data_IF_060979059972
#
_entry.id   IF_060979059972
#
_cell.length_a   1.000
_cell.length_b   1.000
_cell.length_c   1.000
_cell.angle_alpha   90.00
_cell.angle_beta   90.00
_cell.angle_gamma   90.00
#
_symmetry.space_group_name_H-M   'P 1'
#
loop_
_entity.id
_entity.type
_entity.pdbx_description
1 polymer ?
#
# COMPACT_ATOMS: atom_id res chain seq x y z
N UNK A 1 62.65 -3.22 -42.15
CA UNK A 1 61.46 -4.01 -41.57
C UNK A 1 60.85 -2.87 -39.99
N UNK A 2 59.39 -3.11 -40.66
CA UNK A 2 58.45 -2.11 -40.15
C UNK A 2 58.02 -2.90 -38.91
N UNK A 3 57.84 -3.13 -37.41
CA UNK A 3 57.40 -3.91 -36.49
C UNK A 3 55.77 -3.41 -36.19
N UNK A 4 54.74 -3.76 -36.75
CA UNK A 4 53.24 -2.79 -36.03
C UNK A 4 53.07 -4.19 -34.91
N UNK A 5 52.99 -3.20 -34.02
CA UNK A 5 52.42 -3.53 -32.63
C UNK A 5 51.27 -3.09 -32.90
N UNK A 6 50.03 -4.15 -32.46
CA UNK A 6 48.97 -4.53 -32.32
C UNK A 6 48.53 -3.95 -31.00
N UNK A 7 47.96 -3.21 -30.83
CA UNK A 7 47.12 -2.98 -29.50
C UNK A 7 45.94 -3.77 -29.34
N UNK A 8 45.66 -4.95 -28.44
CA UNK A 8 44.09 -5.20 -28.36
C UNK A 8 43.66 -4.60 -27.50
N UNK A 9 42.91 -3.51 -27.38
CA UNK A 9 42.18 -3.45 -25.88
C UNK A 9 40.92 -3.99 -25.79
N UNK A 10 41.19 -5.02 -24.65
CA UNK A 10 40.17 -5.66 -23.91
C UNK A 10 39.25 -4.59 -23.25
N UNK A 11 38.29 -4.51 -24.23
CA UNK A 11 36.46 -4.02 -23.45
C UNK A 11 36.15 -5.00 -22.51
N UNK A 12 36.65 -4.92 -21.18
CA UNK A 12 36.09 -5.31 -20.13
C UNK A 12 34.47 -4.64 -19.87
N UNK A 13 33.39 -5.93 -20.48
CA UNK A 13 31.98 -6.15 -19.86
C UNK A 13 31.07 -6.28 -18.33
N UNK A 14 31.78 -5.04 -17.65
CA UNK A 14 31.52 -4.84 -16.14
C UNK A 14 29.80 -5.43 -16.25
N UNK A 15 29.42 -6.48 -16.19
CA UNK A 15 28.21 -6.99 -15.80
C UNK A 15 27.93 -6.29 -14.55
N UNK A 16 27.13 -5.03 -14.45
CA UNK A 16 26.26 -4.25 -13.10
C UNK A 16 24.90 -5.77 -12.87
N UNK A 17 25.21 -6.61 -12.13
CA UNK A 17 24.31 -7.38 -11.28
C UNK A 17 23.33 -6.51 -10.79
N UNK A 18 22.85 -5.63 -11.21
CA UNK A 18 21.77 -4.75 -10.44
C UNK A 18 20.56 -6.14 -10.20
N UNK A 19 21.11 -6.63 -8.95
CA UNK A 19 19.71 -7.39 -8.23
C UNK A 19 18.70 -6.27 -7.90
N UNK A 20 17.93 -6.66 -8.78
CA UNK A 20 16.74 -5.67 -8.62
C UNK A 20 15.70 -6.59 -7.54
N UNK A 21 16.05 -5.64 -6.07
CA UNK A 21 15.39 -5.96 -4.72
C UNK A 21 13.55 -6.51 -5.13
N UNK A 22 13.45 -7.55 -5.03
CA UNK A 22 12.34 -7.41 -5.04
C UNK A 22 11.70 -6.93 -3.77
N UNK A 23 10.63 -6.33 -3.57
CA UNK A 23 10.27 -5.18 -3.19
C UNK A 23 9.63 -6.58 -1.92
N UNK A 24 9.26 -6.21 -0.75
CA UNK A 24 8.46 -7.43 0.27
C UNK A 24 6.99 -6.92 -0.26
N UNK A 25 6.49 -7.99 -0.61
CA UNK A 25 5.07 -8.25 -1.11
C UNK A 25 3.82 -7.82 0.42
N UNK A 26 4.79 -7.77 1.34
CA UNK A 26 4.29 -7.24 3.15
C UNK A 26 4.13 -5.69 3.02
N UNK A 27 5.28 -5.25 2.42
CA UNK A 27 5.75 -3.84 2.90
C UNK A 27 4.96 -3.00 1.89
N UNK A 28 4.90 -1.72 2.20
CA UNK A 28 4.68 -0.53 1.29
C UNK A 28 6.04 0.54 0.93
N UNK A 29 6.85 0.05 1.72
CA UNK A 29 8.36 0.87 1.41
C UNK A 29 9.24 -0.54 0.41
N UNK A 30 9.13 -1.10 0.27
CA UNK A 30 9.85 -2.43 -0.26
C UNK A 30 11.25 -1.86 -0.36
N UNK A 31 12.45 -1.85 0.77
CA UNK A 31 13.57 -1.86 0.33
C UNK A 31 14.43 -0.43 0.13
N UNK A 32 13.77 0.70 -0.07
CA UNK A 32 14.17 1.89 -0.53
C UNK A 32 14.72 2.51 0.55
N UNK A 33 15.64 3.37 0.43
CA UNK A 33 16.16 3.99 1.17
C UNK A 33 15.05 5.39 1.45
N UNK A 34 14.68 5.81 2.84
CA UNK A 34 14.00 6.93 3.26
C UNK A 34 15.05 7.86 2.41
N UNK A 35 14.53 8.74 2.01
CA UNK A 35 14.70 9.90 1.39
C UNK A 35 15.11 10.79 2.40
N UNK A 36 16.65 10.93 2.53
CA UNK A 36 16.80 11.84 3.69
C UNK A 36 15.79 13.18 3.95
N UNK A 37 15.88 13.09 5.37
CA UNK A 37 15.07 14.28 6.26
C UNK A 37 15.43 15.70 5.54
N UNK A 38 14.35 16.40 4.86
CA UNK A 38 14.49 17.58 4.37
C UNK A 38 14.50 17.99 5.88
N UNK A 39 14.65 19.58 5.92
CA UNK A 39 14.55 20.32 7.29
C UNK A 39 13.24 20.74 6.95
N UNK A 40 12.56 20.54 7.83
CA UNK A 40 10.99 20.04 7.65
C UNK A 40 10.47 20.99 8.74
N UNK A 41 9.79 21.49 7.93
CA UNK A 41 7.85 22.33 8.81
C UNK A 41 8.11 21.33 9.76
N UNK A 42 7.77 22.01 11.25
CA UNK A 42 7.55 21.47 11.97
C UNK A 42 6.46 20.40 12.29
N UNK A 43 6.36 19.25 12.58
CA UNK A 43 5.26 18.24 12.48
C UNK A 43 3.71 19.17 13.29
N UNK A 44 2.86 19.01 12.72
CA UNK A 44 1.69 19.26 12.86
C UNK A 44 1.54 18.46 15.13
N UNK A 45 1.32 19.09 15.93
CA UNK A 45 1.20 18.30 17.33
C UNK A 45 0.45 17.36 17.55
N UNK A 46 -0.77 17.78 16.64
CA UNK A 46 -1.74 16.66 17.09
C UNK A 46 -2.33 15.89 15.59
N UNK A 47 -3.13 15.00 15.46
CA UNK A 47 -3.93 14.47 14.63
C UNK A 47 -4.86 15.44 13.72
N UNK A 48 -5.91 16.28 15.20
CA UNK A 48 -6.17 17.12 14.47
C UNK A 48 -5.99 18.62 14.14
N UNK A 49 -4.52 18.98 14.84
CA UNK A 49 -3.98 20.22 13.92
C UNK A 49 -3.44 19.81 12.67
N UNK A 50 -3.26 18.49 11.97
CA UNK A 50 -2.71 18.11 10.91
C UNK A 50 -3.77 18.06 9.94
N UNK A 51 -4.91 17.73 10.12
CA UNK A 51 -6.15 17.77 9.65
C UNK A 51 -6.67 19.42 9.07
N UNK A 52 -6.55 20.49 10.27
CA UNK A 52 -6.28 21.30 9.76
C UNK A 52 -5.80 22.26 9.01
N UNK A 53 -4.22 21.74 8.67
CA UNK A 53 -2.95 22.45 8.30
C UNK A 53 -2.89 21.85 6.84
N UNK A 54 -3.48 20.57 6.69
CA UNK A 54 -3.55 19.86 5.67
C UNK A 54 -4.55 20.77 4.40
N UNK A 55 -4.04 20.39 2.95
CA UNK A 55 -4.91 21.12 2.27
C UNK A 55 -5.10 19.93 0.97
N UNK A 56 -4.25 19.19 0.68
CA UNK A 56 -4.13 18.11 -0.44
C UNK A 56 -3.10 17.11 0.00
N UNK A 57 -3.36 15.63 -0.68
CA UNK A 57 -2.97 14.82 -0.76
C UNK A 57 -1.54 14.64 -0.86
N UNK A 58 -0.46 15.80 -0.90
CA UNK A 58 0.74 15.78 -0.98
C UNK A 58 1.16 16.04 0.39
N UNK A 59 0.50 17.35 1.21
CA UNK A 59 0.77 17.18 2.64
C UNK A 59 0.72 15.66 3.18
N UNK A 60 -0.39 14.61 3.17
CA UNK A 60 -0.28 13.79 3.67
C UNK A 60 0.70 12.65 3.25
N UNK A 61 0.96 12.90 2.02
CA UNK A 61 2.27 12.03 1.72
C UNK A 61 3.51 12.34 2.17
N UNK A 62 3.87 14.08 2.18
CA UNK A 62 5.37 13.93 2.67
C UNK A 62 4.82 13.54 4.15
N UNK A 63 4.30 13.78 5.12
CA UNK A 63 3.91 13.54 6.65
C UNK A 63 4.56 12.20 6.77
N UNK A 64 3.76 11.03 5.82
CA UNK A 64 3.52 9.81 5.52
C UNK A 64 5.36 8.98 5.03
N UNK A 65 5.64 10.02 4.12
CA UNK A 65 6.97 9.95 3.82
C UNK A 65 8.44 10.00 5.08
N UNK A 66 7.67 10.85 5.58
CA UNK A 66 8.67 11.45 6.99
C UNK A 66 9.00 10.49 8.36
N UNK A 67 7.46 9.91 8.72
CA UNK A 67 7.58 9.61 9.75
C UNK A 67 6.67 8.23 9.67
N UNK A 68 6.49 7.14 8.80
CA UNK A 68 6.14 5.87 8.79
C UNK A 68 6.84 5.08 9.30
N UNK A 69 6.97 4.51 9.40
CA UNK A 69 7.69 2.65 9.69
C UNK A 69 6.56 1.29 9.83
N UNK A 70 7.35 0.92 8.53
CA UNK A 70 6.46 -0.47 8.24
C UNK A 70 6.81 -1.82 9.85
N UNK A 71 5.75 -2.70 10.05
CA UNK A 71 5.81 -2.95 11.39
C UNK A 71 5.91 -4.60 10.41
N UNK A 72 7.00 -4.84 10.49
CA UNK A 72 6.85 -6.58 9.63
C UNK A 72 6.51 -7.59 11.09
N UNK A 73 6.78 -7.24 12.65
CA UNK A 73 5.67 -8.26 13.39
C UNK A 73 4.11 -7.89 13.31
N UNK A 74 3.92 -6.97 12.86
CA UNK A 74 2.67 -6.85 13.05
C UNK A 74 1.59 -7.32 11.55
N UNK A 75 2.59 -6.84 10.19
CA UNK A 75 2.42 -8.04 9.18
C UNK A 75 2.22 -9.52 9.39
N UNK A 76 3.22 -9.78 10.02
CA UNK A 76 2.83 -11.47 9.89
C UNK A 76 1.87 -11.55 10.84
N UNK A 77 1.43 -10.76 11.72
CA UNK A 77 0.39 -11.41 12.81
C UNK A 77 -0.73 -10.82 11.86
N UNK A 78 -1.40 -9.91 11.20
CA UNK A 78 -2.49 -10.14 10.34
C UNK A 78 -1.99 -11.21 9.40
N UNK A 79 -1.24 -11.82 8.90
CA UNK A 79 -1.25 -12.73 7.49
C UNK A 79 -2.40 -13.42 7.79
N UNK A 80 -3.04 -14.68 6.63
CA UNK A 80 -3.75 -15.48 6.79
C UNK A 80 -3.66 -16.36 7.57
N UNK A 81 -2.60 -16.75 7.59
CA UNK A 81 -1.54 -18.20 8.82
C UNK A 81 -2.41 -17.51 10.16
N UNK A 82 -1.96 -16.35 10.67
CA UNK A 82 -2.23 -15.62 12.54
C UNK A 82 -3.75 -15.98 12.22
N UNK A 83 -4.22 -14.97 11.37
CA UNK A 83 -5.74 -14.20 11.35
C UNK A 83 -6.46 -16.08 11.58
N UNK A 84 -6.28 -17.23 10.95
CA UNK A 84 -7.09 -17.92 11.30
C UNK A 84 -6.64 -18.44 12.54
N UNK A 85 -5.72 -18.60 13.16
CA UNK A 85 -5.60 -19.22 14.49
C UNK A 85 -6.04 -18.36 15.98
N UNK A 86 -5.92 -16.64 15.65
CA UNK A 86 -5.78 -15.58 16.54
C UNK A 86 -7.09 -14.77 16.76
N UNK A 87 -7.80 -14.70 15.44
CA UNK A 87 -8.78 -13.36 15.45
C UNK A 87 -8.39 -12.39 14.84
N UNK A 88 -8.76 -11.41 14.41
CA UNK A 88 -8.15 -10.56 13.52
C UNK A 88 -7.47 -9.65 14.90
N UNK A 89 -6.70 -8.90 14.68
CA UNK A 89 -6.27 -7.70 15.34
C UNK A 89 -6.84 -6.38 14.41
N UNK A 90 -6.84 -5.20 15.53
CA UNK A 90 -7.78 -4.11 15.34
C UNK A 90 -6.75 -3.32 14.10
N UNK A 91 -7.40 -2.55 13.39
CA UNK A 91 -6.47 -1.54 12.28
C UNK A 91 -6.31 -0.38 13.14
N UNK A 92 -5.23 0.02 13.02
CA UNK A 92 -4.96 1.60 14.02
C UNK A 92 -6.09 2.74 13.54
N UNK A 93 -6.59 2.96 14.84
CA UNK A 93 -7.15 4.73 14.33
C UNK A 93 -6.04 5.99 14.02
N UNK A 94 -6.93 6.69 13.12
CA UNK A 94 -6.13 7.40 12.33
C UNK A 94 -5.44 8.76 13.39
N UNK A 95 -5.89 8.50 14.46
CA UNK A 95 -5.44 9.59 15.84
C UNK A 95 -4.18 8.66 16.42
N UNK A 96 -4.56 7.14 16.27
CA UNK A 96 -3.14 6.77 17.32
C UNK A 96 -2.32 6.35 16.08
N UNK A 97 -2.60 6.11 14.98
CA UNK A 97 -1.41 6.10 13.85
C UNK A 97 -0.56 7.25 13.98
N UNK A 98 -1.44 8.52 13.81
CA UNK A 98 -0.63 10.06 13.92
C UNK A 98 0.22 9.53 14.87
N UNK A 99 -0.01 9.57 16.21
CA UNK A 99 0.85 9.40 17.29
C UNK A 99 1.77 8.42 17.42
N UNK A 100 1.73 7.41 16.41
CA UNK A 100 2.72 6.21 16.12
C UNK A 100 2.69 6.10 15.05
N UNK A 101 3.19 6.49 13.66
CA UNK A 101 3.00 6.22 13.16
C UNK A 101 4.18 5.39 12.15
N UNK A 102 3.52 3.83 12.61
CA UNK A 102 4.05 2.70 12.49
C UNK A 102 3.10 1.84 12.41
N UNK A 103 2.92 0.65 11.25
CA UNK A 103 1.93 -0.26 10.91
C UNK A 103 2.27 -0.97 9.86
N UNK A 104 1.14 -1.50 8.90
CA UNK A 104 1.09 -2.17 7.56
C UNK A 104 0.24 -1.58 6.87
N UNK A 105 0.38 -1.84 5.77
CA UNK A 105 -0.49 -1.55 3.82
C UNK A 105 -2.13 -0.70 4.65
N UNK A 106 -2.56 -1.68 5.45
CA UNK A 106 -4.09 -1.32 5.94
C UNK A 106 -4.41 -0.50 6.56
N UNK A 107 -3.40 -0.20 8.09
CA UNK A 107 -3.30 1.03 9.09
C UNK A 107 -3.04 2.58 7.80
N UNK A 108 -1.43 2.26 6.70
CA UNK A 108 -1.76 3.42 5.76
C UNK A 108 -2.78 3.33 5.53
N UNK A 109 -3.57 2.97 4.34
CA UNK A 109 -4.78 3.04 3.81
C UNK A 109 -5.90 3.75 4.80
N UNK A 110 -6.09 2.79 5.74
CA UNK A 110 -7.37 3.59 6.33
C UNK A 110 -6.77 5.09 7.19
N UNK A 111 -5.81 5.50 7.58
CA UNK A 111 -5.26 6.35 8.12
C UNK A 111 -5.15 7.71 6.60
N UNK A 112 -5.53 7.22 5.26
CA UNK A 112 -5.02 8.11 4.29
C UNK A 112 -6.55 8.39 3.83
N UNK A 113 -7.14 7.40 3.77
CA UNK A 113 -8.64 7.44 3.40
C UNK A 113 -8.97 8.40 4.06
N UNK A 114 -9.27 8.42 5.84
CA UNK A 114 -10.06 8.95 6.44
C UNK A 114 -9.21 10.35 6.91
N UNK A 115 -7.86 10.73 6.40
CA UNK A 115 -7.49 11.91 6.62
C UNK A 115 -7.68 12.52 5.15
N UNK A 116 -7.96 11.92 3.74
CA UNK A 116 -8.08 12.63 2.79
C UNK A 116 -9.93 13.20 3.13
N UNK A 117 -10.76 12.06 3.66
CA UNK A 117 -12.00 12.28 3.31
C UNK A 117 -12.30 13.73 4.25
N UNK A 118 -11.35 13.78 5.45
CA UNK A 118 -11.44 15.14 6.21
C UNK A 118 -11.00 16.48 5.75
N UNK A 119 -9.92 16.77 5.09
CA UNK A 119 -9.38 17.36 4.07
C UNK A 119 -10.26 18.21 3.42
N UNK A 120 -10.15 17.36 2.02
CA UNK A 120 -11.00 16.92 1.00
C UNK A 120 -12.16 16.24 0.94
N UNK A 121 -13.67 16.39 0.63
CA UNK A 121 -14.45 15.02 0.70
C UNK A 121 -14.51 15.18 -0.28
N UNK A 122 -13.97 16.14 -1.62
CA UNK A 122 -14.42 15.96 -2.95
C UNK A 122 -13.59 15.05 -3.51
N UNK A 123 -12.53 14.59 -2.73
CA UNK A 123 -11.52 13.69 -3.53
C UNK A 123 -12.20 12.07 -3.47
N UNK A 124 -13.68 11.61 -3.13
CA UNK A 124 -13.96 11.03 -2.96
C UNK A 124 -13.01 9.40 -2.56
N UNK A 125 -12.32 9.57 -1.53
CA UNK A 125 -11.34 9.18 -0.79
C UNK A 125 -11.96 7.45 -0.49
N UNK A 126 -11.22 6.46 -1.03
CA UNK A 126 -11.78 5.07 -0.57
C UNK A 126 -10.33 4.17 -0.96
N UNK A 127 -10.65 2.88 -0.80
CA UNK A 127 -10.05 1.22 -0.36
C UNK A 127 -10.09 1.06 -1.78
N UNK A 128 -8.81 0.38 -2.13
CA UNK A 128 -8.85 -0.29 -3.04
C UNK A 128 -7.95 -1.61 -2.25
N UNK A 129 -8.28 -3.04 -2.61
CA UNK A 129 -7.88 -4.41 -1.83
C UNK A 129 -7.35 -4.75 -3.31
N UNK A 130 -6.09 -5.63 -2.88
CA UNK A 130 -5.26 -6.23 -4.12
C UNK A 130 -5.13 -7.57 -3.49
N UNK A 131 -5.67 -8.49 -4.17
CA UNK A 131 -5.37 -10.31 -3.85
C UNK A 131 -4.16 -10.57 -5.32
N UNK A 132 -2.99 -10.88 -4.42
CA UNK A 132 -2.43 -11.34 -5.88
C UNK A 132 -2.08 -12.84 -4.85
N UNK A 133 -1.35 -13.35 -5.68
CA UNK A 133 -0.59 -15.07 -5.37
C UNK A 133 0.03 -14.60 -4.26
N UNK A 134 -0.28 -15.98 -3.52
CA UNK A 134 -0.02 -15.89 -2.07
C UNK A 134 1.62 -15.87 -2.15
N UNK A 135 2.51 -14.79 -1.04
CA UNK A 135 3.78 -15.12 -0.54
C UNK A 135 4.07 -15.57 0.50
N UNK A 136 5.19 -16.24 0.80
CA UNK A 136 5.82 -16.74 2.08
C UNK A 136 6.59 -15.74 2.90
N UNK A 137 6.48 -15.55 3.47
CA UNK A 137 7.10 -14.77 4.83
C UNK A 137 7.77 -15.10 5.93
N UNK A 138 8.34 -15.67 6.35
CA UNK A 138 8.65 -16.20 7.90
C UNK A 138 7.88 -17.40 7.78
N UNK A 139 7.19 -18.06 6.90
CA UNK A 139 6.35 -19.16 7.43
C UNK A 139 4.99 -18.67 7.59
N UNK A 140 4.82 -17.71 7.17
CA UNK A 140 3.39 -16.65 6.59
C UNK A 140 2.89 -16.54 5.57
N UNK A 141 1.53 -16.54 5.38
CA UNK A 141 1.27 -16.75 4.00
C UNK A 141 0.70 -15.04 4.25
N UNK A 142 1.02 -14.60 3.21
CA UNK A 142 0.25 -13.20 2.61
C UNK A 142 -0.45 -13.04 1.11
N UNK A 143 -1.19 -12.39 1.17
CA UNK A 143 -2.25 -12.51 -0.13
C UNK A 143 -2.51 -11.38 -0.60
N UNK A 144 -2.87 -10.17 0.87
CA UNK A 144 -3.51 -8.99 0.33
C UNK A 144 -2.60 -8.05 0.52
N UNK A 145 -3.00 -6.70 -0.38
CA UNK A 145 -2.31 -5.58 -0.46
C UNK A 145 -3.57 -4.68 0.43
N UNK A 146 -3.60 -3.53 0.87
CA UNK A 146 -4.64 -2.36 0.53
C UNK A 146 -3.60 -0.97 0.25
N UNK A 147 -4.45 -0.40 -0.20
CA UNK A 147 -4.02 0.87 -0.56
C UNK A 147 -5.29 1.76 -0.41
N UNK A 148 -4.93 2.99 -0.35
CA UNK A 148 -6.14 4.53 -0.39
C UNK A 148 -5.72 4.97 -1.77
N UNK A 149 -6.86 5.10 -2.28
CA UNK A 149 -7.35 5.79 -3.47
C UNK A 149 -8.32 7.11 -3.53
N UNK A 150 -7.97 8.12 -4.40
CA UNK A 150 -8.85 8.86 -4.68
C UNK A 150 -8.86 9.38 -5.90
N UNK A 151 -9.86 10.41 -6.19
CA UNK A 151 -9.71 11.28 -7.53
C UNK A 151 -9.47 12.79 -7.66
N UNK A 152 -8.81 13.28 -8.38
CA UNK A 152 -8.44 14.47 -8.99
C UNK A 152 -8.52 14.42 -10.38
N UNK A 153 -9.34 15.82 -10.89
CA UNK A 153 -9.60 15.71 -12.27
C UNK A 153 -10.21 15.06 -13.00
N UNK A 154 -10.52 13.77 -12.98
CA UNK A 154 -11.50 12.72 -13.09
C UNK A 154 -10.54 12.05 -13.17
N UNK A 155 -9.42 11.85 -12.37
CA UNK A 155 -8.22 10.96 -12.63
C UNK A 155 -8.23 9.86 -11.39
N UNK A 156 -7.94 8.90 -11.19
CA UNK A 156 -7.70 8.11 -10.13
C UNK A 156 -6.09 8.29 -9.42
N UNK A 157 -6.00 8.59 -8.58
CA UNK A 157 -4.20 8.35 -7.43
C UNK A 157 -4.29 7.94 -6.70
N UNK A 158 -3.28 6.86 -6.02
CA UNK A 158 -3.13 6.15 -5.10
C UNK A 158 -2.17 6.19 -4.24
N UNK A 159 -2.58 6.04 -2.87
CA UNK A 159 -1.10 6.18 -1.64
C UNK A 159 -1.07 4.18 -1.28
N UNK A 160 -0.01 4.19 -1.35
CA UNK A 160 0.63 2.97 -0.21
C UNK A 160 0.89 1.80 -1.76
N UNK A 161 1.39 2.58 -2.24
CA UNK A 161 1.57 1.34 -3.82
C UNK A 161 2.34 0.44 -3.52
N UNK A 162 3.41 0.42 -2.39
CA UNK A 162 4.37 -0.02 -2.07
C UNK A 162 5.82 0.78 -2.52
N UNK A 163 6.08 1.60 -3.34
CA UNK A 163 7.18 2.61 -3.64
C UNK A 163 8.36 2.67 -3.25
N UNK A 164 7.27 3.85 -1.62
CA UNK A 164 7.75 4.46 -0.70
C UNK A 164 7.15 4.67 -0.18
N UNK A 165 7.03 4.96 1.16
CA UNK A 165 5.85 5.23 2.22
C UNK A 165 5.33 7.22 1.51
N UNK A 166 4.41 7.58 1.49
CA UNK A 166 3.77 8.69 1.18
C UNK A 166 3.51 9.00 -0.44
N UNK A 167 4.29 7.97 -1.27
CA UNK A 167 4.00 7.91 -2.56
C UNK A 167 2.85 8.00 -3.12
N UNK A 168 2.62 8.97 -4.40
CA UNK A 168 1.36 9.20 -4.89
C UNK A 168 1.56 8.86 -6.06
N UNK A 169 1.03 7.42 -6.62
CA UNK A 169 1.07 6.93 -8.00
C UNK A 169 -0.41 7.62 -8.90
N UNK A 170 -0.11 7.81 -10.06
CA UNK A 170 -1.08 8.25 -11.22
C UNK A 170 -1.07 9.77 -11.70
N UNK A 171 -1.39 10.06 -12.47
CA UNK A 171 -3.01 9.95 -13.02
C UNK A 171 -3.10 8.32 -13.68
N UNK A 172 -3.98 8.04 -13.11
CA UNK A 172 -4.59 6.86 -14.18
C UNK A 172 -6.69 6.88 -14.16
N UNK A 173 -6.12 6.11 -15.58
CA UNK A 173 -7.56 6.19 -16.07
C UNK A 173 -9.03 5.11 -15.22
N UNK A 174 -8.79 4.42 -14.48
CA UNK A 174 -9.39 3.53 -13.26
C UNK A 174 -8.62 2.62 -12.35
N UNK A 175 -9.42 1.79 -11.49
CA UNK A 175 -8.83 1.17 -10.60
C UNK A 175 -7.94 -0.39 -11.72
N UNK A 176 -8.40 -0.60 -12.60
CA UNK A 176 -7.41 -1.51 -13.17
C UNK A 176 -6.46 -0.86 -13.99
N UNK A 177 -5.98 0.08 -14.34
CA UNK A 177 -5.09 0.60 -14.70
C UNK A 177 -4.03 0.52 -13.72
N UNK A 178 -4.08 1.20 -12.65
CA UNK A 178 -3.39 0.96 -11.52
C UNK A 178 -2.70 -0.62 -11.32
N UNK A 179 -3.91 -1.85 -10.99
CA UNK A 179 -3.45 -2.86 -10.84
C UNK A 179 -2.39 -3.45 -11.47
N UNK A 180 -2.94 -2.85 -13.14
CA UNK A 180 -2.06 -3.84 -14.06
C UNK A 180 -0.25 -3.45 -13.93
N UNK A 181 -0.45 -1.80 -13.32
CA UNK A 181 1.10 -1.15 -13.24
C UNK A 181 1.75 -2.10 -11.82
N UNK A 182 1.02 -1.99 -10.69
CA UNK A 182 1.23 -2.88 -9.39
C UNK A 182 1.61 -4.04 -9.74
N UNK A 183 0.97 -5.00 -10.35
CA UNK A 183 1.49 -6.39 -10.99
C UNK A 183 2.68 -6.71 -11.80
N UNK A 184 3.12 -5.00 -12.35
CA UNK A 184 4.44 -5.15 -13.21
C UNK A 184 5.32 -4.92 -12.14
N UNK A 185 5.28 -3.86 -11.29
CA UNK A 185 6.09 -3.25 -10.08
C UNK A 185 6.49 -4.61 -9.66
N UNK A 186 5.50 -5.47 -9.11
CA UNK A 186 5.97 -6.42 -8.07
C UNK A 186 5.92 -7.41 -8.24
N UNK A 187 5.99 -7.69 -9.51
CA UNK A 187 6.39 -8.81 -10.39
C UNK A 187 5.64 -10.03 -9.69
N UNK A 188 4.09 -9.88 -9.49
CA UNK A 188 3.38 -10.44 -9.56
C UNK A 188 2.10 -10.56 -9.77
N UNK A 189 1.68 -11.36 -10.22
CA UNK A 189 0.01 -11.99 -10.08
C UNK A 189 -0.82 -11.62 -9.36
N UNK A 190 -1.72 -10.32 -10.00
CA UNK A 190 -3.21 -10.35 -9.19
C UNK A 190 -3.89 -11.28 -9.53
N UNK A 191 -4.74 -11.67 -8.90
CA UNK A 191 -5.91 -12.96 -8.75
C UNK A 191 -7.20 -12.43 -8.53
N UNK A 192 -7.52 -11.15 -7.94
CA UNK A 192 -8.61 -9.94 -8.11
C UNK A 192 -8.08 -8.73 -7.38
N UNK A 193 -9.26 -7.93 -7.61
CA UNK A 193 -9.03 -6.83 -6.72
C UNK A 193 -10.45 -5.80 -6.32
N UNK A 194 -10.67 -5.44 -5.31
CA UNK A 194 -12.00 -4.78 -4.83
C UNK A 194 -12.02 -3.22 -4.46
N UNK A 195 -12.33 -2.14 -5.39
CA UNK A 195 -12.56 -0.79 -4.58
C UNK A 195 -14.26 -0.92 -3.25
N UNK A 196 -13.70 -0.42 -2.64
CA UNK A 196 -14.38 -0.32 -1.44
C UNK A 196 -14.55 0.87 -0.24
N UNK A 197 -15.65 0.59 0.35
CA UNK A 197 -16.11 2.60 0.92
C UNK A 197 -15.43 2.13 2.03
N UNK A 198 -15.38 0.83 2.83
CA UNK A 198 -14.41 -0.03 3.81
C UNK A 198 -13.55 -0.77 3.92
N UNK A 199 -12.69 -0.92 5.11
CA UNK A 199 -11.62 -2.02 4.90
C UNK A 199 -12.17 -2.68 5.77
N UNK A 200 -13.49 -2.63 6.13
CA UNK A 200 -14.11 -3.82 7.35
C UNK A 200 -14.46 -5.13 6.37
N UNK A 201 -14.29 -6.04 6.76
CA UNK A 201 -15.33 -7.58 5.98
C UNK A 201 -16.07 -7.21 6.31
N UNK A 202 -17.37 -6.80 5.63
CA UNK A 202 -19.00 -6.76 5.49
C UNK A 202 -19.16 -7.96 5.66
N UNK A 203 -19.75 -8.93 6.84
CA UNK A 203 -20.44 -10.02 7.00
C UNK A 203 -21.41 -10.05 5.48
N UNK A 204 -21.14 -11.19 5.68
CA UNK A 204 -22.57 -11.68 4.24
C UNK A 204 -23.58 -11.76 5.49
N UNK A 205 -24.73 -10.73 5.38
CA UNK A 205 -25.45 -11.62 5.92
C UNK A 205 -25.90 -12.74 5.55
N UNK A 206 -25.90 -13.42 6.05
CA UNK A 206 -26.84 -15.36 6.13
C UNK A 206 -28.15 -14.49 5.91
N UNK A 207 -28.24 -15.34 4.01
CA UNK A 207 -29.61 -15.02 3.75
C UNK A 207 -30.18 -16.12 4.37
N UNK A 208 -31.11 -15.38 5.28
CA UNK A 208 -32.45 -15.89 6.30
C UNK A 208 -32.89 -16.56 5.24
N UNK A 209 -32.63 -18.03 4.91
CA UNK A 209 -33.32 -18.99 4.22
C UNK A 209 -34.78 -19.15 4.84
N UNK A 210 -35.86 -18.39 4.15
CA UNK A 210 -37.05 -18.64 4.16
C UNK A 210 -37.62 -20.07 4.79
N UNK A 211 -37.91 -20.77 5.08
CA UNK A 211 -38.63 -22.25 5.41
C UNK A 211 -39.79 -22.33 3.98
N UNK A 212 -39.47 -23.27 3.22
CA UNK A 212 -40.38 -23.51 1.78
C UNK A 212 -41.67 -24.08 3.11
N UNK A 213 -42.61 -23.31 2.95
CA UNK A 213 -43.74 -24.02 3.69
C UNK A 213 -43.99 -24.91 3.08
N UNK A 214 -44.10 -26.25 3.82
CA UNK A 214 -44.48 -27.56 3.48
C UNK A 214 -45.57 -27.62 2.81
N UNK A 215 -45.98 -27.63 1.46
CA UNK A 215 -47.73 -27.99 1.16
C UNK A 215 -48.36 -29.43 2.07
N UNK A 216 -48.89 -28.95 2.73
CA UNK A 216 -49.96 -29.91 2.80
C UNK A 216 -50.96 -30.25 2.36
N UNK A 217 -51.33 -31.68 2.19
CA UNK A 217 -51.68 -32.73 1.04
C UNK A 217 -53.31 -32.07 0.80
#
# INVERSE_FOLDING_TARGET
>A
VRSIVTLVLALGVAAAWGGEQRADPASDAPGQPRVARSAMTPAPPSYAQALRSWRRAEDLGAWLGERFEYDTARALRLSETQRARSGSLPIHEPAAFFESPRGVCVDVARFAVESLRAIDPQAKAGYLMIEFDPATLSGQTLRRHWVATFERDGQLYVFGDSKRPGHLAGPYADAAAFVADYARYRGRDVVAYRQLATYERQRRQAATRQPRDAAQP
#
